data_IF_596819085997
#
_entry.id   IF_596819085997
#
_cell.length_a   1.000
_cell.length_b   1.000
_cell.length_c   1.000
_cell.angle_alpha   90.00
_cell.angle_beta   90.00
_cell.angle_gamma   90.00
#
_symmetry.space_group_name_H-M   'P 1'
#
loop_
_entity.id
_entity.type
_entity.pdbx_description
1 polymer ?
#
# COMPACT_ATOMS: atom_id res chain seq x y z
N UNK A 1 -0.99 14.15 -9.40
CA UNK A 1 -0.12 12.62 -9.64
C UNK A 1 -1.54 12.16 -9.93
N UNK A 2 -1.28 11.47 -11.62
CA UNK A 2 -2.19 10.71 -11.80
C UNK A 2 -2.01 9.56 -11.44
N UNK A 3 -3.19 8.76 -11.48
CA UNK A 3 -3.20 7.21 -10.39
C UNK A 3 -2.57 6.46 -11.76
N UNK A 4 -2.27 5.28 -11.77
CA UNK A 4 -1.72 4.11 -12.66
C UNK A 4 -3.36 3.96 -13.48
N UNK A 5 -3.39 3.53 -14.66
CA UNK A 5 -4.92 3.12 -15.26
C UNK A 5 -4.93 1.50 -14.89
N UNK A 6 -6.48 0.94 -14.69
CA UNK A 6 -6.69 -0.25 -14.51
C UNK A 6 -5.56 -1.04 -15.44
N UNK A 7 -5.97 -0.92 -17.29
CA UNK A 7 -5.03 -1.63 -17.82
C UNK A 7 -3.05 -1.76 -17.31
N UNK A 8 -2.80 -0.16 -17.49
CA UNK A 8 -1.30 -0.26 -17.43
C UNK A 8 -1.03 -1.28 -15.71
N UNK A 9 -1.73 -1.06 -14.54
CA UNK A 9 -1.77 -1.82 -13.36
C UNK A 9 -1.86 -3.60 -13.81
N UNK A 10 -3.15 -4.33 -14.49
CA UNK A 10 -3.08 -5.15 -14.82
C UNK A 10 -2.09 -6.27 -15.77
N UNK A 11 -1.43 -5.33 -16.90
CA UNK A 11 -0.39 -5.66 -17.35
C UNK A 11 1.04 -5.55 -16.72
N UNK A 12 1.23 -4.98 -15.60
CA UNK A 12 2.13 -4.88 -14.95
C UNK A 12 2.36 -6.32 -13.97
N UNK A 13 1.13 -6.91 -13.62
CA UNK A 13 0.99 -8.13 -13.33
C UNK A 13 1.19 -9.28 -13.74
N UNK A 14 1.10 -9.27 -15.18
CA UNK A 14 0.79 -10.13 -16.46
C UNK A 14 2.84 -10.17 -16.85
N UNK A 15 3.39 -9.32 -16.18
CA UNK A 15 4.49 -9.71 -16.79
C UNK A 15 5.59 -10.90 -16.28
N UNK A 16 6.73 -11.30 -16.40
CA UNK A 16 7.27 -12.82 -16.45
C UNK A 16 7.69 -12.74 -14.85
N UNK A 17 6.92 -13.98 -14.18
CA UNK A 17 6.76 -14.13 -12.44
C UNK A 17 5.86 -14.03 -12.32
N UNK A 18 4.76 -13.54 -13.27
CA UNK A 18 3.05 -12.45 -12.75
C UNK A 18 2.38 -13.26 -11.93
N UNK A 19 1.02 -13.08 -12.06
CA UNK A 19 0.07 -13.74 -11.09
C UNK A 19 -0.42 -14.59 -12.33
N UNK A 20 -1.51 -15.73 -11.86
CA UNK A 20 -2.14 -16.54 -12.44
C UNK A 20 -3.18 -16.15 -12.80
N UNK A 21 -4.04 -15.98 -14.01
CA UNK A 21 -5.02 -15.36 -14.75
C UNK A 21 -6.29 -15.63 -13.23
N UNK A 22 -6.86 -16.45 -13.02
CA UNK A 22 -7.86 -16.31 -11.50
C UNK A 22 -7.99 -15.26 -10.91
N UNK A 23 -6.34 -15.11 -10.75
CA UNK A 23 -6.01 -13.88 -9.55
C UNK A 23 -6.10 -12.35 -10.01
N UNK A 24 -5.67 -12.32 -11.64
CA UNK A 24 -5.99 -10.95 -12.27
C UNK A 24 -7.45 -10.93 -12.04
N UNK A 25 -8.11 -11.75 -12.68
CA UNK A 25 -9.55 -11.42 -13.27
C UNK A 25 -10.25 -11.29 -11.60
N UNK A 26 -9.75 -11.96 -10.04
CA UNK A 26 -10.75 -11.42 -8.73
C UNK A 26 -9.72 -10.14 -8.57
N UNK A 27 -8.40 -9.78 -8.43
CA UNK A 27 -8.13 -7.96 -8.57
C UNK A 27 -8.82 -7.29 -9.59
N UNK A 28 -8.97 -7.53 -10.32
CA UNK A 28 -10.00 -6.77 -11.29
C UNK A 28 -11.42 -6.60 -10.82
N UNK A 29 -11.93 -7.50 -10.87
CA UNK A 29 -13.35 -7.34 -10.01
C UNK A 29 -13.10 -6.81 -8.53
N UNK A 30 -12.13 -6.30 -8.27
CA UNK A 30 -11.88 -5.37 -6.69
C UNK A 30 -11.22 -4.27 -7.02
N UNK A 31 -11.20 -3.84 -8.50
CA UNK A 31 -10.16 -2.62 -8.97
C UNK A 31 -11.63 -1.64 -8.48
N UNK A 32 -12.78 -1.16 -8.94
CA UNK A 32 -13.89 -0.07 -8.50
C UNK A 32 -13.32 0.32 -7.20
N UNK A 33 -13.61 -0.37 -6.29
CA UNK A 33 -13.76 0.19 -4.31
C UNK A 33 -12.32 0.35 -4.60
N UNK A 34 -11.15 -0.27 -5.15
CA UNK A 34 -10.04 0.17 -4.62
C UNK A 34 -9.18 1.51 -5.32
N UNK A 35 -9.90 1.31 -6.34
CA UNK A 35 -9.20 3.21 -6.86
C UNK A 35 -9.90 4.52 -6.43
N UNK A 36 -11.49 3.94 -6.01
CA UNK A 36 -12.12 5.15 -5.18
C UNK A 36 -11.46 5.78 -3.56
N UNK A 37 -11.18 4.50 -3.25
CA UNK A 37 -10.08 4.87 -1.94
C UNK A 37 -9.01 5.47 -2.28
N UNK A 38 -8.17 4.79 -3.45
CA UNK A 38 -7.00 5.67 -4.13
C UNK A 38 -6.72 7.43 -4.19
N UNK A 39 -8.40 7.29 -4.84
CA UNK A 39 -8.61 8.60 -5.47
C UNK A 39 -9.12 9.23 -4.01
N UNK A 40 -9.78 8.72 -3.07
CA UNK A 40 -9.89 9.77 -2.03
C UNK A 40 -8.81 9.97 -1.46
N UNK A 41 -7.54 9.05 -0.88
CA UNK A 41 -6.54 8.87 -0.34
C UNK A 41 -5.08 9.91 -0.84
N UNK A 42 -5.14 10.10 -1.96
CA UNK A 42 -4.85 11.08 -2.63
C UNK A 42 -4.98 12.65 -2.63
N UNK A 43 -6.55 12.76 -2.24
CA UNK A 43 -6.74 13.95 -2.23
C UNK A 43 -6.49 14.51 -1.04
N UNK A 44 -6.40 13.24 0.09
CA UNK A 44 -6.26 14.18 1.40
C UNK A 44 -4.54 14.07 1.72
N UNK A 45 -3.69 13.28 0.71
CA UNK A 45 -2.33 13.46 1.44
C UNK A 45 -1.47 14.87 1.09
N UNK A 46 -1.21 14.95 2.41
CA UNK A 46 -0.36 16.10 2.11
C UNK A 46 0.80 16.09 1.19
N UNK A 47 1.40 17.41 0.21
CA UNK A 47 2.39 17.08 -0.55
C UNK A 47 3.53 16.68 0.25
N UNK A 48 3.95 15.27 -0.51
CA UNK A 48 5.10 14.93 0.22
C UNK A 48 6.11 15.56 -0.46
N UNK A 49 7.11 16.47 -0.42
CA UNK A 49 8.07 17.52 -1.15
C UNK A 49 9.03 16.90 -0.16
N UNK A 50 10.25 17.82 0.25
CA UNK A 50 11.59 17.55 0.91
C UNK A 50 11.11 17.43 2.22
N UNK A 51 10.58 16.41 2.70
CA UNK A 51 10.52 15.69 4.17
C UNK A 51 11.52 14.88 4.67
N UNK A 52 11.78 15.30 6.05
CA UNK A 52 12.69 14.59 6.60
C UNK A 52 12.50 13.01 6.49
N UNK A 53 13.46 12.08 6.82
CA UNK A 53 12.60 11.10 6.84
C UNK A 53 11.86 10.24 7.93
N UNK A 54 11.77 11.51 8.67
CA UNK A 54 10.78 11.06 9.92
C UNK A 54 9.62 11.14 9.43
N UNK A 55 8.78 12.51 8.51
CA UNK A 55 7.87 13.09 8.09
C UNK A 55 7.57 12.35 6.53
N UNK A 56 8.36 11.33 6.21
CA UNK A 56 8.18 10.79 5.40
C UNK A 56 7.65 9.56 5.89
N UNK A 57 7.99 8.90 6.93
CA UNK A 57 7.59 7.29 7.31
C UNK A 57 6.05 8.11 7.72
N UNK A 58 6.12 8.93 8.72
CA UNK A 58 4.50 9.92 9.42
C UNK A 58 3.27 9.93 7.51
N UNK A 59 3.71 10.23 6.81
CA UNK A 59 2.73 10.19 5.47
C UNK A 59 2.31 9.34 5.02
N UNK A 60 3.40 8.45 5.54
CA UNK A 60 3.24 6.45 4.91
C UNK A 60 1.72 6.27 5.99
N UNK A 61 1.95 6.31 7.13
CA UNK A 61 1.53 5.57 8.24
C UNK A 61 -0.46 6.75 8.06
N UNK A 62 0.11 7.66 7.84
CA UNK A 62 -1.06 8.62 7.63
C UNK A 62 -2.06 8.44 6.38
N UNK A 63 -1.11 7.91 5.16
CA UNK A 63 -1.66 7.71 3.55
C UNK A 63 -2.42 6.34 4.26
N UNK A 64 -1.98 4.98 5.30
CA UNK A 64 -2.75 4.67 5.69
C UNK A 64 -3.73 4.31 6.25
N UNK A 65 -3.42 4.98 7.02
CA UNK A 65 -4.70 5.58 7.94
C UNK A 65 -6.04 6.42 6.95
N UNK A 66 -5.82 6.89 6.12
CA UNK A 66 -6.63 7.34 5.46
C UNK A 66 -7.93 6.29 4.56
N UNK A 67 -7.13 5.02 4.47
CA UNK A 67 -7.25 4.37 3.65
C UNK A 67 -8.11 3.03 3.96
N UNK A 68 -8.23 3.43 5.77
CA UNK A 68 -8.70 2.14 6.48
C UNK A 68 -9.89 3.03 6.91
N UNK A 69 -10.17 4.78 6.54
CA UNK A 69 -10.70 5.50 6.87
C UNK A 69 -11.81 5.91 5.83
N UNK A 70 -11.57 5.85 4.78
CA UNK A 70 -12.29 5.31 3.06
C UNK A 70 -12.81 4.06 3.25
N UNK A 71 -11.79 2.80 3.28
CA UNK A 71 -13.01 1.61 3.39
C UNK A 71 -14.00 1.58 4.76
N UNK A 72 -13.86 1.82 6.03
CA UNK A 72 -15.08 1.86 6.59
C UNK A 72 -16.16 2.67 6.08
N UNK A 73 -15.72 4.05 5.46
CA UNK A 73 -17.46 4.79 4.83
C UNK A 73 -18.04 4.25 3.74
N UNK A 74 -16.58 3.29 2.81
CA UNK A 74 -17.32 2.78 1.23
C UNK A 74 -17.70 1.47 1.74
N UNK A 75 -17.31 0.88 3.11
CA UNK A 75 -17.82 -0.75 3.08
C UNK A 75 -16.56 -1.80 2.58
N UNK A 76 -15.55 -0.94 2.28
CA UNK A 76 -14.44 -2.17 1.51
C UNK A 76 -13.77 -3.24 2.04
N UNK A 77 -13.50 -4.27 1.70
CA UNK A 77 -12.40 -4.85 2.30
C UNK A 77 -11.20 -4.63 2.58
N UNK A 78 -10.56 -5.28 3.33
CA UNK A 78 -9.40 -4.79 3.68
C UNK A 78 -8.29 -4.95 2.52
N UNK A 79 -8.72 -6.05 1.42
CA UNK A 79 -8.29 -6.41 0.08
C UNK A 79 -7.72 -5.63 -0.52
N UNK A 80 -9.11 -4.64 -0.44
CA UNK A 80 -9.14 -3.43 -1.27
C UNK A 80 -8.59 -2.57 -1.38
N UNK A 81 -8.22 -2.04 0.48
CA UNK A 81 -7.01 -1.39 1.04
C UNK A 81 -6.06 -1.15 0.34
N UNK A 82 -5.69 -2.83 0.39
CA UNK A 82 -3.95 -3.32 0.04
C UNK A 82 -4.22 -2.95 -1.75
N UNK A 83 -4.59 -2.94 -2.93
CA UNK A 83 -4.90 -2.83 -3.46
C UNK A 83 -4.81 -0.96 -4.12
N UNK A 84 -5.27 -0.65 -2.89
CA UNK A 84 -5.37 1.02 -3.06
C UNK A 84 -4.23 1.35 -2.91
N UNK A 85 -3.55 1.03 -1.81
CA UNK A 85 -2.02 1.34 -1.72
C UNK A 85 -1.39 0.43 -2.74
N UNK A 86 -1.34 -0.26 -3.47
CA UNK A 86 -0.74 -0.68 -4.41
C UNK A 86 -1.04 0.26 -5.71
N UNK A 87 -1.93 0.49 -6.05
CA UNK A 87 -2.21 1.49 -6.90
C UNK A 87 -1.37 2.60 -6.33
N UNK A 88 -1.76 3.42 -5.17
CA UNK A 88 -1.11 4.69 -4.92
C UNK A 88 0.76 4.45 -5.19
N UNK A 89 1.22 3.45 -4.78
CA UNK A 89 2.62 3.26 -4.36
C UNK A 89 3.06 3.15 -5.75
N UNK A 90 2.69 2.44 -7.23
CA UNK A 90 2.89 2.03 -8.53
C UNK A 90 2.82 3.49 -9.38
N UNK A 91 1.91 4.44 -8.65
CA UNK A 91 1.33 5.64 -9.20
C UNK A 91 2.26 6.48 -8.70
N UNK A 92 3.19 6.61 -7.97
CA UNK A 92 4.15 7.92 -7.55
C UNK A 92 5.58 7.49 -6.32
N UNK A 93 6.39 8.05 -7.27
CA UNK A 93 7.88 7.79 -6.65
C UNK A 93 7.83 7.77 -5.29
N UNK A 94 7.31 9.32 -4.59
CA UNK A 94 7.35 9.73 -3.78
C UNK A 94 6.84 8.73 -2.47
N UNK A 95 5.84 7.97 -2.75
CA UNK A 95 4.97 7.19 -2.13
C UNK A 95 5.63 6.38 -1.93
N UNK A 96 6.64 5.25 -1.90
CA UNK A 96 7.32 4.16 -2.41
C UNK A 96 8.60 5.31 -1.65
N UNK A 97 9.51 6.66 -1.75
CA UNK A 97 9.67 6.89 -0.95
C UNK A 97 9.46 6.66 0.53
N UNK A 98 8.39 7.29 0.51
CA UNK A 98 7.67 7.47 2.18
C UNK A 98 7.56 6.16 3.04
N UNK A 99 7.15 5.04 1.93
CA UNK A 99 7.10 3.43 2.41
C UNK A 99 8.21 2.96 2.73
N UNK A 100 9.96 3.23 1.64
CA UNK A 100 11.03 3.42 2.35
C UNK A 100 11.44 3.83 3.53
N UNK A 101 11.09 4.93 3.87
CA UNK A 101 11.38 5.95 5.37
C UNK A 101 10.47 5.33 6.51
N UNK A 102 9.05 4.89 6.20
CA UNK A 102 8.57 3.89 7.32
C UNK A 102 9.28 2.46 7.49
N UNK A 103 9.16 1.73 6.28
CA UNK A 103 10.40 0.41 6.74
C UNK A 103 11.68 0.48 7.45
N UNK A 104 12.23 1.97 7.15
CA UNK A 104 13.29 1.95 7.66
C UNK A 104 13.41 2.40 9.30
N UNK A 105 12.12 2.79 9.51
CA UNK A 105 11.88 3.06 11.12
C UNK A 105 10.96 2.32 11.33
N UNK A 106 10.48 1.51 10.93
CA UNK A 106 9.57 0.11 11.56
C UNK A 106 10.51 -0.23 12.68
N UNK A 107 11.58 -1.08 12.50
CA UNK A 107 12.67 -1.57 13.98
C UNK A 107 12.82 -0.87 15.09
N UNK A 108 12.69 0.52 14.74
CA UNK A 108 12.73 1.27 15.87
C UNK A 108 11.60 2.12 16.31
N UNK A 109 10.59 1.54 16.33
CA UNK A 109 9.50 1.70 16.69
C UNK A 109 9.20 0.43 18.29
N UNK A 110 8.55 1.62 19.52
CA UNK A 110 8.19 0.76 20.31
C UNK A 110 6.54 -0.06 20.22
N UNK A 111 6.43 -0.93 21.01
CA UNK A 111 5.25 -1.54 20.88
C UNK A 111 4.04 -0.98 21.08
N UNK A 112 4.24 0.07 21.45
CA UNK A 112 2.84 0.74 22.07
C UNK A 112 2.74 1.68 20.40
N UNK A 113 3.62 2.20 19.78
CA UNK A 113 3.90 3.02 18.82
C UNK A 113 3.60 1.85 16.89
N UNK A 114 3.66 0.77 17.50
CA UNK A 114 3.46 -0.64 16.92
C UNK A 114 2.10 -0.86 16.65
N UNK A 115 1.55 -1.01 18.12
CA UNK A 115 0.17 -1.36 18.42
C UNK A 115 -1.01 -0.43 17.28
N UNK A 116 -0.58 0.72 17.70
CA UNK A 116 -1.25 1.84 16.97
C UNK A 116 -1.46 1.73 15.39
N UNK A 117 -0.52 1.35 14.67
CA UNK A 117 -0.25 1.44 13.42
C UNK A 117 -1.97 1.25 12.98
N UNK A 118 -2.28 1.75 11.51
CA UNK A 118 -3.13 1.53 11.11
C UNK A 118 -3.67 0.33 10.27
N UNK A 119 -4.59 -1.03 10.00
CA UNK A 119 -4.34 -2.03 9.48
C UNK A 119 -3.96 -2.33 8.43
N UNK A 120 -4.51 -1.41 7.48
CA UNK A 120 -3.54 -1.55 6.22
C UNK A 120 -2.02 -1.35 6.20
N UNK A 121 -1.51 -0.14 7.37
CA UNK A 121 0.28 -0.69 7.30
C UNK A 121 0.58 -1.86 7.60
N UNK A 122 -0.32 -2.70 9.13
CA UNK A 122 0.10 -3.75 9.71
C UNK A 122 0.01 -4.98 8.66
N UNK A 123 -0.78 -5.11 7.42
CA UNK A 123 -1.10 -5.60 7.02
C UNK A 123 -0.27 -6.08 5.16
N UNK A 124 0.39 -4.61 5.09
CA UNK A 124 1.66 -4.47 4.34
C UNK A 124 2.64 -4.82 4.90
N UNK A 125 2.99 -5.15 6.35
CA UNK A 125 4.56 -5.36 7.29
C UNK A 125 3.97 -7.00 7.01
N UNK A 126 2.81 -7.52 7.20
CA UNK A 126 3.15 -8.48 7.23
C UNK A 126 3.21 -9.52 5.89
N UNK A 127 2.76 -8.84 4.74
CA UNK A 127 3.11 -9.71 3.59
C UNK A 127 4.38 -9.37 2.96
N UNK A 128 5.36 -8.12 3.57
CA UNK A 128 6.58 -7.75 3.59
C UNK A 128 7.30 -9.40 4.15
N UNK A 129 7.07 -9.29 5.39
CA UNK A 129 7.54 -10.60 6.24
C UNK A 129 7.34 -12.26 5.90
N UNK A 130 6.42 -12.08 5.27
CA UNK A 130 5.91 -13.68 4.50
C UNK A 130 6.78 -13.62 3.13
N UNK A 131 7.30 -12.79 2.60
CA UNK A 131 7.77 -13.08 1.57
C UNK A 131 9.64 -13.14 1.63
N UNK A 132 9.80 -12.30 2.41
CA UNK A 132 10.98 -12.98 3.20
C UNK A 132 11.52 -14.01 4.01
N UNK A 133 10.77 -14.70 3.97
CA UNK A 133 10.09 -15.90 4.69
C UNK A 133 10.47 -16.95 3.65
N UNK A 134 9.45 -17.06 2.58
CA UNK A 134 9.16 -17.62 1.31
C UNK A 134 11.15 -17.73 0.34
N UNK A 135 11.94 -16.33 0.62
CA UNK A 135 12.85 -16.26 -0.34
C UNK A 135 14.29 -17.07 0.33
N UNK A 136 13.71 -17.71 1.74
CA UNK A 136 15.42 -18.11 2.64
C UNK A 136 14.78 -20.11 2.46
N UNK A 137 15.69 -20.21 0.89
CA UNK A 137 15.70 -21.88 1.27
C UNK A 137 16.10 -22.59 2.64
N UNK A 138 15.24 -23.41 2.94
CA UNK A 138 15.47 -24.10 3.97
C UNK A 138 17.07 -24.99 3.18
N UNK A 139 18.51 -24.32 4.51
CA UNK A 139 19.73 -24.88 4.26
C UNK A 139 19.67 -26.03 5.07
#
# INVERSE_FOLDING_TARGET
MTLVTRKSFLEALRDPGGLPQGEIDRIDGLWPGAKAAAEQARAVMPGIGFFSPRRRAEAFVALCAELDRAAKDQGLAQEQCQLALAILRMSAARIRKAEAGFLARFPRMDSAAQASLPETAKHFLYSIHLLQQADTPDT
#
